data_IF_639777567192
#
_entry.id   IF_639777567192
#
_cell.length_a   1.000
_cell.length_b   1.000
_cell.length_c   1.000
_cell.angle_alpha   90.00
_cell.angle_beta   90.00
_cell.angle_gamma   90.00
#
_symmetry.space_group_name_H-M   'P 1'
#
loop_
_entity.id
_entity.type
_entity.pdbx_description
1 polymer ?
#
# COMPACT_ATOMS: atom_id res chain seq x y z
N UNK A 1 3.57 12.53 8.01
CA UNK A 1 4.19 11.49 7.48
C UNK A 1 5.00 11.25 6.58
N UNK A 2 6.34 10.57 6.41
CA UNK A 2 7.22 10.13 5.30
C UNK A 2 6.22 8.89 4.49
N UNK A 3 5.89 9.23 3.15
CA UNK A 3 5.61 8.08 2.62
C UNK A 3 6.88 7.88 1.53
N UNK A 4 7.30 6.57 1.12
CA UNK A 4 7.92 6.08 0.12
C UNK A 4 7.51 5.36 -1.05
N UNK A 5 7.27 5.84 -2.32
CA UNK A 5 7.20 4.78 -3.24
C UNK A 5 8.08 4.84 -4.28
N UNK A 6 7.51 3.41 -4.82
CA UNK A 6 8.81 2.30 -5.79
C UNK A 6 7.82 2.00 -6.78
N UNK A 7 8.42 2.33 -8.20
CA UNK A 7 8.18 1.49 -9.23
C UNK A 7 9.39 0.83 -10.23
N UNK A 8 8.79 -0.60 -10.68
CA UNK A 8 9.93 -0.94 -11.16
C UNK A 8 8.76 -2.13 -12.12
N UNK A 9 9.80 -2.87 -13.12
CA UNK A 9 9.06 -3.63 -13.94
C UNK A 9 8.47 -5.26 -13.17
N UNK A 10 6.84 -5.71 -13.65
CA UNK A 10 6.40 -6.71 -13.36
C UNK A 10 6.99 -7.76 -12.38
N UNK A 11 6.10 -7.75 -11.61
CA UNK A 11 6.27 -9.08 -10.29
C UNK A 11 5.46 -9.83 -11.21
N UNK A 12 5.60 -11.21 -11.27
CA UNK A 12 4.80 -12.22 -12.19
C UNK A 12 4.07 -13.17 -11.37
N UNK A 13 4.44 -13.26 -10.16
CA UNK A 13 4.18 -14.78 -9.17
C UNK A 13 3.58 -14.16 -7.54
N UNK A 14 3.03 -15.12 -7.33
CA UNK A 14 2.76 -15.23 -5.63
C UNK A 14 2.07 -13.40 -4.96
N UNK A 15 0.83 -13.10 -6.02
CA UNK A 15 -0.14 -12.21 -5.60
C UNK A 15 -1.22 -12.86 -5.48
N UNK A 16 -1.21 -14.16 -5.83
CA UNK A 16 -2.70 -15.14 -5.15
C UNK A 16 -1.99 -15.46 -3.45
N UNK A 17 -0.93 -14.99 -2.93
CA UNK A 17 -1.23 -15.24 -1.66
C UNK A 17 -1.01 -14.00 -0.69
N UNK A 18 -0.94 -12.77 -1.50
CA UNK A 18 -1.32 -11.80 -0.70
C UNK A 18 -2.66 -11.31 -0.05
N UNK A 19 -3.14 -10.75 1.19
CA UNK A 19 -4.33 -10.40 1.56
C UNK A 19 -4.80 -9.06 0.43
N UNK A 20 -5.88 -9.72 -0.48
CA UNK A 20 -6.51 -8.07 -1.16
C UNK A 20 -6.92 -7.36 -0.16
N UNK A 21 -7.20 -5.67 -0.37
CA UNK A 21 -7.14 -4.70 0.69
C UNK A 21 -8.86 -4.57 0.77
N UNK A 22 -9.70 -5.13 -0.85
CA UNK A 22 -10.94 -5.66 -0.31
C UNK A 22 -11.20 -6.57 0.67
N UNK A 23 -10.52 -7.50 0.26
CA UNK A 23 -10.78 -8.74 1.59
C UNK A 23 -10.67 -8.33 3.01
N UNK A 24 -9.63 -7.35 3.04
CA UNK A 24 -9.29 -6.81 4.56
C UNK A 24 -10.02 -5.76 5.12
N UNK A 25 -10.86 -5.16 4.41
CA UNK A 25 -11.48 -3.95 4.79
C UNK A 25 -12.96 -4.55 5.25
N UNK A 26 -13.11 -5.67 4.83
CA UNK A 26 -14.42 -6.50 5.16
C UNK A 26 -14.30 -7.00 6.01
N UNK A 27 -13.37 -7.65 7.09
CA UNK A 27 -12.95 -7.83 8.02
C UNK A 27 -13.62 -6.94 9.05
N UNK A 28 -13.98 -5.81 8.74
CA UNK A 28 -14.43 -4.77 9.34
C UNK A 28 -15.96 -4.51 9.32
N UNK A 29 -16.39 -4.74 8.20
CA UNK A 29 -17.58 -4.85 7.62
C UNK A 29 -18.73 -6.35 7.96
N UNK A 30 -18.04 -7.03 8.37
CA UNK A 30 -18.74 -8.62 8.60
C UNK A 30 -18.98 -8.34 10.06
N UNK A 31 -18.35 -7.39 11.22
CA UNK A 31 -18.87 -7.90 12.45
C UNK A 31 -20.04 -6.95 12.99
N UNK A 32 -21.25 -7.51 12.53
CA UNK A 32 -22.39 -7.04 12.49
C UNK A 32 -23.07 -6.85 14.00
N UNK A 33 -22.24 -6.75 14.77
CA UNK A 33 -22.47 -6.82 16.10
C UNK A 33 -22.03 -5.85 17.34
N UNK A 34 -20.90 -5.33 17.17
CA UNK A 34 -20.55 -3.88 17.89
C UNK A 34 -18.87 -3.68 17.23
N UNK A 35 -18.69 -3.30 16.01
CA UNK A 35 -17.81 -2.68 15.91
C UNK A 35 -17.13 -1.71 16.39
N UNK A 36 -16.09 -1.81 17.55
CA UNK A 36 -16.07 -0.70 18.27
C UNK A 36 -15.37 0.41 17.93
N UNK A 37 -15.56 1.76 18.44
CA UNK A 37 -14.68 2.61 18.06
C UNK A 37 -14.01 2.67 17.55
N UNK A 38 -13.02 1.64 17.87
CA UNK A 38 -11.64 1.90 17.43
C UNK A 38 -11.14 1.58 16.07
N UNK A 39 -12.31 0.26 16.17
CA UNK A 39 -11.86 -0.29 14.29
C UNK A 39 -12.47 0.27 13.40
N UNK A 40 -13.54 1.50 13.56
CA UNK A 40 -14.33 2.55 12.78
C UNK A 40 -13.01 3.49 12.54
N UNK A 41 -11.92 3.86 13.59
CA UNK A 41 -11.31 5.13 13.62
C UNK A 41 -10.00 4.19 12.82
N UNK A 42 -9.44 3.08 12.65
CA UNK A 42 -8.61 1.97 11.79
C UNK A 42 -9.00 2.16 10.65
N UNK A 43 -10.15 1.58 10.41
CA UNK A 43 -10.62 1.85 8.64
C UNK A 43 -10.78 3.13 8.33
N UNK A 44 -10.79 3.95 8.79
CA UNK A 44 -10.76 5.48 8.21
C UNK A 44 -9.55 6.19 8.06
N UNK A 45 -8.67 5.25 8.86
CA UNK A 45 -7.36 5.24 8.82
C UNK A 45 -6.37 5.09 7.50
N UNK A 46 -7.06 3.56 7.52
CA UNK A 46 -6.73 2.70 6.15
C UNK A 46 -7.34 3.24 4.49
N UNK A 47 -8.39 3.82 4.64
CA UNK A 47 -8.51 4.50 3.73
C UNK A 47 -7.75 5.96 3.46
N UNK A 48 -7.81 6.42 4.25
CA UNK A 48 -7.12 7.82 3.92
C UNK A 48 -5.81 7.61 3.70
N UNK A 49 -4.84 6.07 4.59
CA UNK A 49 -3.83 6.34 3.93
C UNK A 49 -3.37 5.62 2.62
N UNK A 50 -4.77 4.63 1.85
CA UNK A 50 -4.66 4.20 0.66
C UNK A 50 -4.67 5.53 -0.06
N UNK A 51 -5.92 6.33 -0.15
CA UNK A 51 -6.08 7.57 -0.98
C UNK A 51 -4.52 7.84 -0.97
N UNK A 52 -3.83 8.36 -0.17
CA UNK A 52 -2.89 8.70 0.12
C UNK A 52 -1.84 8.62 -0.56
N UNK A 53 -1.41 6.92 -0.82
CA UNK A 53 -0.39 6.15 -1.63
C UNK A 53 -1.02 5.55 -2.76
N UNK A 54 -2.11 5.99 -3.24
CA UNK A 54 -2.82 6.00 -4.71
C UNK A 54 -2.43 7.72 -5.62
N UNK A 55 -2.47 8.43 -4.45
CA UNK A 55 -1.83 9.76 -5.29
C UNK A 55 -0.49 9.83 -4.99
N UNK A 56 0.12 9.02 -4.68
CA UNK A 56 1.87 9.17 -4.71
C UNK A 56 2.04 8.51 -5.52
N UNK A 57 1.41 7.16 -5.72
CA UNK A 57 1.55 6.63 -7.18
C UNK A 57 1.65 7.11 -8.33
N UNK A 58 0.21 8.52 -8.44
CA UNK A 58 0.07 8.45 -9.61
C UNK A 58 0.77 9.97 -10.03
N UNK A 59 1.66 10.31 -8.93
CA UNK A 59 3.04 11.62 -9.18
C UNK A 59 3.75 10.67 -9.81
N UNK A 60 3.88 9.08 -9.56
CA UNK A 60 5.15 8.66 -10.34
C UNK A 60 4.66 8.26 -11.71
N UNK A 61 3.52 8.23 -12.15
CA UNK A 61 3.20 7.96 -13.51
C UNK A 61 2.24 6.24 -13.40
N UNK A 62 1.26 6.25 -12.85
CA UNK A 62 0.67 5.17 -11.86
C UNK A 62 -0.93 5.88 -12.95
N UNK A 63 -1.40 5.25 -13.88
CA UNK A 63 -2.48 5.34 -14.68
C UNK A 63 -3.75 5.31 -13.98
N UNK A 64 -3.83 5.77 -13.04
CA UNK A 64 -4.84 5.16 -12.56
C UNK A 64 -5.70 3.83 -12.31
N UNK A 65 -5.29 2.74 -13.04
CA UNK A 65 -6.10 1.23 -13.13
C UNK A 65 -5.15 0.74 -12.45
N UNK A 66 -4.99 -0.56 -11.99
CA UNK A 66 -4.98 -1.81 -11.21
C UNK A 66 -5.48 -3.09 -12.25
N UNK A 67 -4.88 -4.10 -12.03
CA UNK A 67 -4.90 -5.21 -12.43
C UNK A 67 -5.38 -6.31 -11.14
N UNK A 68 -6.46 -6.72 -11.13
CA UNK A 68 -7.06 -7.15 -9.75
C UNK A 68 -7.62 -6.09 -8.98
N UNK A 69 -7.02 -5.60 -7.82
CA UNK A 69 -7.04 -4.96 -6.50
C UNK A 69 -5.33 -4.03 -5.35
N UNK A 70 -5.44 -3.47 -5.51
CA UNK A 70 -4.25 -3.38 -4.57
C UNK A 70 -4.14 -4.39 -3.48
N UNK A 71 -3.22 -4.40 -2.64
CA UNK A 71 -2.62 -5.71 -1.93
C UNK A 71 -2.05 -5.12 -0.52
N UNK A 72 -2.36 -5.49 0.81
CA UNK A 72 -1.61 -5.20 2.00
C UNK A 72 -0.21 -6.05 2.12
N UNK A 73 0.58 -5.44 2.69
CA UNK A 73 1.96 -5.95 3.61
C UNK A 73 2.51 -5.42 4.83
N UNK A 74 2.95 -5.62 5.73
CA UNK A 74 3.18 -5.01 7.04
C UNK A 74 4.40 -5.51 7.40
N UNK A 75 5.02 -4.46 8.11
CA UNK A 75 6.09 -4.35 8.13
C UNK A 75 6.27 -3.55 9.63
N UNK A 76 7.36 -4.67 10.53
CA UNK A 76 7.27 -4.21 11.89
C UNK A 76 8.24 -2.55 11.58
N UNK A 77 7.76 -1.67 12.89
CA UNK A 77 8.40 -0.38 12.95
C UNK A 77 8.99 -0.16 14.25
N UNK A 78 10.07 0.05 14.60
CA UNK A 78 10.99 0.15 15.63
C UNK A 78 10.63 1.66 16.24
N UNK A 79 10.20 2.37 15.49
CA UNK A 79 10.10 3.16 16.07
C UNK A 79 8.58 3.74 16.75
N UNK A 80 7.34 3.29 16.09
CA UNK A 80 6.39 2.83 16.65
C UNK A 80 5.99 2.04 17.52
N UNK A 81 6.57 0.70 17.65
CA UNK A 81 6.83 -0.27 18.36
C UNK A 81 5.55 -1.14 17.88
N UNK A 82 5.11 -0.65 16.69
CA UNK A 82 3.64 -1.69 16.08
C UNK A 82 4.48 -1.87 14.63
N UNK A 83 3.48 -2.68 13.80
CA UNK A 83 3.14 -3.22 12.72
C UNK A 83 2.38 -1.87 12.20
N UNK A 84 3.33 -1.20 11.00
CA UNK A 84 2.90 -0.57 9.99
C UNK A 84 2.40 -1.14 8.74
N UNK A 85 1.42 -0.51 7.76
CA UNK A 85 1.45 -1.21 6.49
C UNK A 85 1.47 -0.40 5.19
N UNK A 86 1.90 -0.85 4.32
CA UNK A 86 1.91 -0.75 3.10
C UNK A 86 0.86 -0.74 1.78
N UNK A 87 1.20 -0.74 0.71
CA UNK A 87 0.45 -1.30 -0.59
C UNK A 87 1.25 -1.42 -1.63
N UNK A 88 0.74 -2.65 -2.38
CA UNK A 88 1.65 -3.09 -3.57
C UNK A 88 -0.01 -3.64 -4.91
N UNK A 89 0.32 -2.63 -5.66
CA UNK A 89 -0.48 -3.50 -7.00
C UNK A 89 0.10 -3.27 -8.26
N UNK A 90 -0.91 -3.78 -9.37
CA UNK A 90 -0.02 -4.10 -10.67
C UNK A 90 -0.86 -3.25 -11.39
N UNK A 91 -0.38 -2.41 -12.46
CA UNK A 91 -1.26 -1.14 -13.30
C UNK A 91 -1.35 -2.22 -14.45
N UNK A 92 -2.79 -2.01 -14.89
CA UNK A 92 -3.53 -2.91 -16.28
C UNK A 92 -2.50 -2.63 -17.52
N UNK A 93 -1.83 -1.84 -17.44
CA UNK A 93 -1.16 -1.06 -19.24
C UNK A 93 -0.07 -1.63 -19.42
N UNK A 94 0.91 -1.87 -18.52
CA UNK A 94 1.84 -2.32 -18.76
C UNK A 94 2.39 -2.95 -18.05
N UNK A 95 1.26 -3.71 -16.76
CA UNK A 95 1.82 -4.28 -15.66
C UNK A 95 3.18 -4.03 -14.78
N UNK A 96 3.13 -2.91 -14.80
CA UNK A 96 3.97 -2.22 -14.17
C UNK A 96 3.62 -2.20 -12.51
N UNK A 97 4.82 -2.91 -11.22
CA UNK A 97 4.55 -2.82 -9.91
C UNK A 97 4.88 -1.73 -9.11
N UNK A 98 3.89 -1.43 -8.35
CA UNK A 98 3.68 0.24 -7.30
C UNK A 98 3.84 -0.56 -6.31
N UNK A 99 5.00 0.18 -5.17
CA UNK A 99 5.09 -0.19 -3.79
C UNK A 99 4.65 1.17 -3.31
N UNK A 100 4.50 1.17 -2.29
CA UNK A 100 4.04 2.29 -1.58
C UNK A 100 3.72 2.01 0.28
N UNK A 101 5.40 2.63 0.70
CA UNK A 101 5.27 1.97 2.29
C UNK A 101 5.76 3.94 3.00
N UNK A 102 5.09 3.27 4.22
CA UNK A 102 5.23 4.03 5.52
C UNK A 102 7.04 4.36 6.28
N UNK A 103 7.34 3.02 6.02
CA UNK A 103 9.31 2.59 5.99
C UNK A 103 9.90 3.04 4.82
N UNK A 104 11.19 3.54 5.04
CA UNK A 104 12.12 3.21 3.56
C UNK A 104 12.24 1.86 3.46
N UNK A 105 12.15 1.12 2.10
CA UNK A 105 12.46 0.01 1.78
C UNK A 105 14.03 -0.41 0.89
N UNK A 106 14.96 -0.10 1.44
CA UNK A 106 16.57 -0.06 1.47
C UNK A 106 16.59 -0.75 -0.01
N UNK A 107 16.26 -1.89 0.10
CA UNK A 107 16.60 -2.84 -0.65
C UNK A 107 15.54 -2.99 -2.17
N UNK A 108 14.60 -1.88 -2.32
CA UNK A 108 14.12 -1.37 -3.48
C UNK A 108 14.94 -0.28 -3.64
N UNK A 109 15.06 0.78 -3.15
CA UNK A 109 15.83 2.46 -3.05
C UNK A 109 17.41 2.25 -3.50
N UNK A 110 17.88 0.82 -3.69
CA UNK A 110 19.25 0.60 -3.86
C UNK A 110 19.27 -0.08 -4.95
N UNK A 111 18.48 -0.40 -5.89
CA UNK A 111 17.70 -1.03 -6.89
C UNK A 111 18.28 0.09 -8.42
N UNK A 112 19.11 -0.23 -9.12
CA UNK A 112 18.86 0.88 -10.44
C UNK A 112 17.93 0.82 -10.82
N UNK A 113 17.52 -0.46 -11.01
CA UNK A 113 15.99 -0.61 -12.01
C UNK A 113 14.96 -0.09 -11.26
N UNK A 114 14.59 0.30 -9.97
CA UNK A 114 13.37 0.63 -9.17
C UNK A 114 13.32 2.37 -9.48
N UNK A 115 12.40 3.26 -9.74
CA UNK A 115 12.50 4.28 -9.76
C UNK A 115 11.45 4.93 -8.34
N UNK A 116 12.21 5.64 -7.54
CA UNK A 116 11.76 5.87 -6.22
C UNK A 116 10.99 7.57 -6.03
N UNK A 117 10.23 7.75 -4.85
CA UNK A 117 9.55 9.08 -5.04
C UNK A 117 9.35 8.90 -3.32
N UNK A 118 9.56 10.03 -2.55
CA UNK A 118 9.57 10.14 -1.34
C UNK A 118 8.59 11.56 -1.24
N UNK A 119 7.65 11.68 -0.27
CA UNK A 119 7.01 12.86 -0.36
C UNK A 119 6.08 12.46 1.13
N UNK A 120 6.84 13.65 2.23
CA UNK A 120 6.14 14.10 3.37
C UNK A 120 4.69 14.58 3.52
N UNK A 121 3.48 14.19 3.76
CA UNK A 121 1.74 14.08 3.92
C UNK A 121 2.07 14.74 5.40
N UNK A 122 1.42 15.76 5.26
CA UNK A 122 0.68 16.21 6.40
C UNK A 122 -0.16 15.64 7.04
#
# INVERSE_FOLDING_TARGET
MMLYGYHFSTIEHNWEDLKPLTEFLQTFADDDGDVSQRDKESLKEIIAKSDTALALAREMGWDGSYTGCPYLFWLPSKNSQSFEYGFVFKQTSDNTTFVISPIELTYLAEDSEVQTLSKNIE
#
